data_IF_713295795435
#
_entry.id   IF_713295795435
#
_cell.length_a   1.000
_cell.length_b   1.000
_cell.length_c   1.000
_cell.angle_alpha   90.00
_cell.angle_beta   90.00
_cell.angle_gamma   90.00
#
_symmetry.space_group_name_H-M   'P 1'
#
loop_
_entity.id
_entity.type
_entity.pdbx_description
1 polymer ?
#
# COMPACT_ATOMS: atom_id res chain seq x y z
N UNK A 1 0.52 -18.66 15.06
CA UNK A 1 -0.32 -18.20 13.48
C UNK A 1 -0.10 -16.83 12.95
N UNK A 2 -0.35 -16.61 11.89
CA UNK A 2 0.03 -15.52 11.35
C UNK A 2 -1.53 -14.58 11.30
N UNK A 3 -1.28 -13.80 12.43
CA UNK A 3 -2.71 -13.05 11.94
C UNK A 3 -2.83 -11.80 10.74
N UNK A 4 -1.78 -10.85 10.71
CA UNK A 4 -1.65 -9.65 9.59
C UNK A 4 -1.07 -9.72 8.66
N UNK A 5 -0.92 -9.63 7.48
CA UNK A 5 0.32 -9.91 6.64
C UNK A 5 0.24 -8.04 6.39
N UNK A 6 1.34 -7.75 6.27
CA UNK A 6 1.70 -6.12 5.98
C UNK A 6 2.79 -6.22 4.58
N UNK A 7 2.26 -5.73 3.08
CA UNK A 7 3.36 -5.54 2.39
C UNK A 7 3.33 -3.95 1.56
N UNK A 8 4.07 -3.84 1.72
CA UNK A 8 4.22 -2.47 1.05
C UNK A 8 4.65 -2.80 -0.29
N UNK A 9 3.93 -1.56 -1.36
CA UNK A 9 4.04 -1.56 -2.13
C UNK A 9 4.33 -0.19 -3.03
N UNK A 10 5.46 -0.63 -3.96
CA UNK A 10 5.78 0.43 -4.73
C UNK A 10 5.09 0.52 -6.05
N UNK A 11 4.01 1.32 -6.25
CA UNK A 11 3.24 1.59 -7.17
C UNK A 11 4.13 1.24 -8.73
N UNK A 12 4.69 2.35 -8.83
CA UNK A 12 6.06 2.73 -10.22
C UNK A 12 6.77 1.21 -10.24
N UNK A 13 7.02 0.23 -9.07
CA UNK A 13 7.73 -0.87 -9.82
C UNK A 13 6.80 -2.32 -9.44
N UNK A 14 5.89 -1.97 -9.42
CA UNK A 14 4.85 -3.06 -9.50
C UNK A 14 5.61 -4.49 -9.76
N UNK A 15 6.05 -4.68 -10.89
CA UNK A 15 6.40 -5.40 -11.72
C UNK A 15 7.33 -6.86 -10.84
N UNK A 16 8.60 -5.73 -10.18
CA UNK A 16 9.56 -6.37 -9.42
C UNK A 16 8.99 -7.44 -8.21
N UNK A 17 7.86 -6.57 -7.59
CA UNK A 17 7.12 -6.72 -6.16
C UNK A 17 6.31 -7.83 -6.77
N UNK A 18 5.78 -8.54 -7.92
CA UNK A 18 4.46 -9.36 -7.94
C UNK A 18 4.76 -10.82 -7.75
N UNK A 19 5.99 -11.11 -7.71
CA UNK A 19 5.86 -12.33 -7.30
C UNK A 19 5.93 -12.56 -5.84
N UNK A 20 6.57 -11.54 -5.15
CA UNK A 20 6.73 -11.80 -3.44
C UNK A 20 4.91 -11.52 -3.23
N UNK A 21 4.75 -10.63 -3.78
CA UNK A 21 2.85 -10.45 -3.49
C UNK A 21 1.89 -11.02 -3.60
N UNK A 22 1.88 -12.22 -4.71
CA UNK A 22 1.57 -13.76 -4.29
C UNK A 22 1.68 -14.59 -3.73
N UNK A 23 2.61 -14.65 -3.43
CA UNK A 23 3.56 -16.06 -2.10
C UNK A 23 2.36 -14.67 -1.10
N UNK A 24 2.70 -14.05 -0.78
CA UNK A 24 2.03 -13.16 0.53
C UNK A 24 0.31 -12.89 0.32
N UNK A 25 0.10 -12.98 -1.12
CA UNK A 25 -1.70 -13.24 -0.71
C UNK A 25 -2.10 -14.73 -0.93
N UNK A 26 -1.43 -15.85 -0.75
CA UNK A 26 -1.25 -17.07 -1.16
C UNK A 26 -1.34 -17.33 0.82
N UNK A 27 -0.31 -17.02 1.44
CA UNK A 27 0.05 -16.78 2.85
C UNK A 27 -1.24 -16.54 3.58
N UNK A 28 -1.55 -15.27 3.01
CA UNK A 28 -2.67 -14.97 3.85
C UNK A 28 -3.72 -15.71 3.74
N UNK A 29 -4.22 -16.42 2.88
CA UNK A 29 -5.30 -16.99 2.06
C UNK A 29 -5.41 -18.61 2.82
N UNK A 30 -3.81 -19.16 3.05
CA UNK A 30 -3.90 -20.42 3.33
C UNK A 30 -4.35 -20.22 5.49
N UNK A 31 -3.68 -18.94 5.51
CA UNK A 31 -3.94 -19.01 7.26
C UNK A 31 -4.95 -18.22 8.03
N UNK A 32 -5.69 -17.67 6.80
CA UNK A 32 -7.14 -16.38 6.79
C UNK A 32 -6.43 -15.15 7.67
N UNK A 33 -5.54 -14.97 7.18
CA UNK A 33 -4.68 -13.63 7.97
C UNK A 33 -5.36 -12.38 7.44
N UNK A 34 -5.33 -11.14 7.62
CA UNK A 34 -5.69 -10.07 7.73
C UNK A 34 -4.58 -9.36 6.30
N UNK A 35 -5.00 -8.90 5.24
CA UNK A 35 -4.28 -8.63 4.36
C UNK A 35 -3.86 -7.48 3.99
N UNK A 36 -3.04 -6.72 4.04
CA UNK A 36 -2.65 -5.24 3.75
C UNK A 36 -1.98 -5.05 3.13
N UNK A 37 -2.25 -4.10 1.63
CA UNK A 37 -1.05 -3.55 0.87
C UNK A 37 -1.38 -1.37 1.39
N UNK A 38 0.10 -1.54 1.43
CA UNK A 38 0.72 -0.27 1.83
C UNK A 38 1.15 0.48 1.14
N UNK A 39 1.09 1.41 0.55
CA UNK A 39 1.67 2.17 -0.51
C UNK A 39 2.21 3.83 0.07
N UNK A 40 3.36 4.16 0.29
CA UNK A 40 3.82 5.40 1.08
C UNK A 40 4.14 6.32 -0.18
N UNK A 41 3.96 7.71 -0.08
CA UNK A 41 4.39 9.28 -1.34
C UNK A 41 4.77 9.88 -0.37
N UNK A 42 6.20 9.55 -0.71
CA UNK A 42 7.03 10.71 -0.07
C UNK A 42 6.75 12.37 -0.64
N UNK A 43 7.19 12.83 0.76
CA UNK A 43 6.79 14.04 0.78
C UNK A 43 7.08 14.96 0.28
N UNK A 44 6.46 16.11 -0.57
CA UNK A 44 6.56 16.74 -1.58
C UNK A 44 7.39 18.14 -0.90
N UNK A 45 8.89 18.57 -1.07
CA UNK A 45 8.97 19.91 -0.51
C UNK A 45 8.25 21.02 0.07
N UNK A 46 7.95 21.57 0.87
CA UNK A 46 7.21 22.84 0.74
C UNK A 46 7.08 23.60 -0.07
N UNK A 47 8.00 24.41 -0.93
CA UNK A 47 7.86 25.07 -2.22
C UNK A 47 7.39 24.51 -3.12
N UNK A 48 7.43 23.15 -3.31
CA UNK A 48 6.41 22.48 -4.14
C UNK A 48 5.20 22.20 -3.79
N UNK A 49 4.80 22.02 -2.78
CA UNK A 49 3.08 21.64 -2.19
C UNK A 49 2.40 22.62 -2.46
N UNK A 50 3.39 23.91 -2.29
CA UNK A 50 2.04 25.27 -2.16
C UNK A 50 1.99 25.50 -3.61
N UNK A 51 2.95 25.19 -4.98
CA UNK A 51 2.12 25.11 -6.45
C UNK A 51 1.40 24.00 -6.89
N UNK A 52 1.35 23.20 -6.12
CA UNK A 52 0.08 21.93 -6.40
C UNK A 52 -1.01 22.70 -5.59
N UNK A 53 -1.77 22.73 -6.99
CA UNK A 53 -3.61 22.63 -6.34
C UNK A 53 -4.32 21.44 -5.69
N UNK A 54 -4.71 21.92 -4.63
CA UNK A 54 -5.00 20.80 -3.54
C UNK A 54 -5.99 19.49 -4.56
N UNK A 55 -6.33 20.32 -5.49
CA UNK A 55 -7.76 18.88 -5.91
C UNK A 55 -6.74 17.73 -6.76
N UNK A 56 -5.92 18.56 -7.33
CA UNK A 56 -4.67 17.63 -8.24
C UNK A 56 -4.12 16.90 -7.00
N UNK A 57 -3.54 17.40 -5.77
CA UNK A 57 -2.97 16.47 -5.08
C UNK A 57 -4.24 15.38 -4.14
N UNK A 58 -5.41 15.74 -4.35
CA UNK A 58 -6.14 14.68 -3.87
C UNK A 58 -6.73 13.16 -4.72
N UNK A 59 -6.70 14.08 -5.98
CA UNK A 59 -6.84 13.22 -7.63
C UNK A 59 -5.57 12.20 -7.56
N UNK A 60 -4.44 12.58 -7.08
CA UNK A 60 -3.33 11.85 -7.11
C UNK A 60 -3.23 10.65 -5.95
N UNK A 61 -3.67 11.13 -5.35
CA UNK A 61 -4.32 10.01 -3.77
C UNK A 61 -5.15 9.00 -4.48
N UNK A 62 -6.05 9.45 -4.92
CA UNK A 62 -7.45 8.63 -5.22
C UNK A 62 -6.92 7.57 -6.57
N UNK A 63 -6.38 8.28 -7.23
CA UNK A 63 -5.55 7.15 -8.11
C UNK A 63 -4.52 6.19 -7.83
N UNK A 64 -3.78 6.60 -6.62
CA UNK A 64 -3.11 5.61 -6.19
C UNK A 64 -3.44 4.57 -5.38
N UNK A 65 -4.51 4.87 -4.53
CA UNK A 65 -6.36 3.76 -3.63
C UNK A 65 -6.77 3.03 -5.10
N UNK A 66 -6.90 3.51 -6.66
CA UNK A 66 -7.92 3.05 -7.15
C UNK A 66 -6.58 1.84 -8.01
N UNK A 67 -5.42 2.16 -7.82
CA UNK A 67 -4.53 1.09 -8.36
C UNK A 67 -4.16 -0.03 -7.57
N UNK A 68 -4.19 0.10 -6.39
CA UNK A 68 -3.89 -1.06 -5.79
C UNK A 68 -5.37 -1.62 -5.65
N UNK A 69 -6.50 -1.45 -6.13
CA UNK A 69 -7.78 -2.19 -5.77
C UNK A 69 -7.51 -3.02 -7.56
N UNK A 70 -6.93 -2.53 -8.04
CA UNK A 70 -6.68 -3.08 -9.44
C UNK A 70 -5.83 -4.55 -9.03
N UNK A 71 -4.62 -3.86 -8.65
CA UNK A 71 -3.83 -5.31 -7.58
C UNK A 71 -4.30 -6.43 -7.74
N UNK A 72 -5.42 -5.94 -6.31
CA UNK A 72 -5.94 -7.11 -5.92
C UNK A 72 -6.58 -7.84 -6.52
N UNK A 73 -7.45 -7.09 -7.67
CA UNK A 73 -8.22 -8.20 -8.85
C UNK A 73 -7.24 -8.72 -9.27
N UNK A 74 -6.27 -8.33 -10.22
CA UNK A 74 -5.41 -8.42 -11.28
C UNK A 74 -4.11 -9.90 -10.84
N UNK A 75 -3.97 -9.52 -9.40
CA UNK A 75 -3.23 -10.60 -8.66
C UNK A 75 -3.99 -11.97 -7.76
N UNK A 76 -5.22 -11.67 -7.92
CA UNK A 76 -6.45 -12.61 -7.27
C UNK A 76 -6.10 -12.66 -5.43
N UNK A 77 -5.76 -11.70 -5.18
CA UNK A 77 -5.39 -11.16 -3.64
C UNK A 77 -7.15 -11.58 -3.15
N UNK A 78 -7.32 -11.59 -1.53
CA UNK A 78 -8.00 -11.79 -0.31
C UNK A 78 -9.07 -10.81 -0.90
N UNK A 79 -10.66 -11.01 -1.00
CA UNK A 79 -11.81 -9.81 -1.40
C UNK A 79 -11.48 -9.13 0.03
N UNK A 80 -10.86 -9.32 1.04
CA UNK A 80 -11.10 -8.53 2.49
C UNK A 80 -9.28 -7.71 2.47
N UNK A 81 -9.06 -7.83 1.28
CA UNK A 81 -7.53 -7.25 1.53
C UNK A 81 -8.05 -5.81 1.76
N UNK A 82 -6.80 -5.08 2.57
CA UNK A 82 -7.25 -3.71 3.32
C UNK A 82 -5.71 -2.60 2.35
N UNK A 83 -6.58 -1.63 2.10
CA UNK A 83 -5.22 -0.78 1.36
C UNK A 83 -5.41 0.50 2.15
N UNK A 84 -3.96 0.76 1.82
CA UNK A 84 -3.82 1.95 2.92
C UNK A 84 -2.91 2.79 1.63
N UNK A 85 -3.20 4.39 1.84
CA UNK A 85 -2.11 5.37 1.13
C UNK A 85 -1.33 6.11 2.48
N UNK A 86 -0.49 6.53 2.47
CA UNK A 86 0.21 7.24 3.46
C UNK A 86 1.28 8.34 2.63
N UNK A 87 1.30 9.21 3.00
CA UNK A 87 2.36 10.10 2.91
C UNK A 87 3.62 10.66 4.15
N UNK A 88 4.71 10.37 3.62
CA UNK A 88 6.11 10.93 4.59
C UNK A 88 7.25 10.33 4.15
N UNK A 89 7.74 10.19 5.06
CA UNK A 89 9.55 9.23 4.80
C UNK A 89 9.01 7.41 4.50
N UNK A 90 9.34 6.79 2.95
CA UNK A 90 8.45 4.86 3.54
C UNK A 90 8.72 4.52 4.27
N UNK A 91 9.97 4.42 4.62
CA UNK A 91 10.85 3.63 6.35
C UNK A 91 10.13 4.27 7.35
N UNK A 92 10.11 5.20 7.36
CA UNK A 92 9.06 5.64 8.76
C UNK A 92 8.08 5.09 8.89
N UNK A 93 6.99 5.53 7.52
CA UNK A 93 5.72 5.02 7.87
C UNK A 93 5.34 3.83 7.96
N UNK A 94 6.25 3.07 7.20
CA UNK A 94 6.17 1.41 6.80
C UNK A 94 6.20 1.06 8.75
N UNK A 95 7.37 1.50 9.25
CA UNK A 95 7.51 1.32 10.39
C UNK A 95 6.31 1.48 11.62
N UNK A 96 5.77 2.65 11.72
CA UNK A 96 5.04 3.14 12.31
C UNK A 96 3.57 2.34 11.83
N UNK A 97 3.34 2.16 10.90
CA UNK A 97 2.07 1.83 10.35
C UNK A 97 1.94 -0.01 11.72
N UNK A 98 3.45 -0.54 11.13
CA UNK A 98 3.48 -1.78 11.14
C UNK A 98 2.93 -2.12 13.10
N UNK A 99 3.82 -0.95 13.57
CA UNK A 99 3.68 -0.75 14.82
C UNK A 99 2.58 -0.46 15.50
N UNK A 100 1.59 0.53 15.11
CA UNK A 100 0.41 0.75 15.03
C UNK A 100 -0.68 -0.16 15.27
N UNK A 101 -0.50 -1.12 14.15
CA UNK A 101 -1.55 -2.63 13.99
C UNK A 101 -0.96 -3.80 14.88
N UNK A 102 0.10 -3.64 15.32
CA UNK A 102 0.57 -4.70 15.88
C UNK A 102 0.91 -5.86 14.83
N UNK A 103 1.34 -5.91 13.81
CA UNK A 103 2.14 -6.41 12.24
C UNK A 103 3.41 -6.69 13.26
#
# INVERSE_FOLDING_TARGET
>A
MIETILVPIDIARIEAGAGALKLAGDLAKSHGSKFILLNVHESLPTYVATEIPKELYKTHLSNAADRLNEIIRDQGLPDTTEVVVREGHPSNEILEYAKDTGV
#
